data_IF_717952594256
#
_entry.id   IF_717952594256
#
_cell.length_a   1.000
_cell.length_b   1.000
_cell.length_c   1.000
_cell.angle_alpha   90.00
_cell.angle_beta   90.00
_cell.angle_gamma   90.00
#
_symmetry.space_group_name_H-M   'P 1'
#
loop_
_entity.id
_entity.type
_entity.pdbx_description
1 polymer ?
#
# COMPACT_ATOMS: atom_id res chain seq x y z
N UNK A 1 -4.70 16.74 -1.82
CA UNK A 1 -4.07 15.70 -1.63
C UNK A 1 -2.94 16.50 -0.87
N UNK A 2 -2.51 15.96 0.40
CA UNK A 2 -1.26 16.04 0.69
C UNK A 2 -0.66 15.28 1.77
N UNK A 3 0.93 15.18 1.89
CA UNK A 3 1.38 14.19 2.75
C UNK A 3 2.34 14.86 3.52
N UNK A 4 1.76 13.88 5.32
CA UNK A 4 2.33 14.93 6.45
C UNK A 4 3.82 13.99 7.09
N UNK A 5 4.67 14.40 7.73
CA UNK A 5 5.86 13.88 7.73
C UNK A 5 5.38 14.46 9.46
N UNK A 6 4.84 13.26 10.28
CA UNK A 6 4.98 13.46 11.71
C UNK A 6 6.56 13.68 12.53
N UNK A 7 6.45 14.79 13.44
CA UNK A 7 7.53 15.25 14.02
C UNK A 7 8.27 14.34 14.93
N UNK A 8 9.18 13.63 15.13
CA UNK A 8 9.57 12.81 15.42
C UNK A 8 9.23 11.97 15.74
N UNK A 9 8.40 11.19 14.92
CA UNK A 9 8.14 9.57 14.91
C UNK A 9 8.63 9.47 13.43
N UNK A 10 8.48 10.34 12.66
CA UNK A 10 9.32 9.73 11.20
C UNK A 10 8.48 8.85 10.51
N UNK A 11 6.57 9.28 10.45
CA UNK A 11 6.07 8.47 9.65
C UNK A 11 5.43 9.43 8.65
N UNK A 12 5.03 8.82 7.44
CA UNK A 12 4.74 9.70 6.58
C UNK A 12 2.74 9.31 6.60
N UNK A 13 1.93 10.06 6.67
CA UNK A 13 0.64 10.14 6.56
C UNK A 13 -0.09 10.73 4.88
N UNK A 14 -1.12 10.10 4.96
CA UNK A 14 -1.82 10.26 3.75
C UNK A 14 -3.06 10.43 4.07
N UNK A 15 -3.95 11.30 3.39
CA UNK A 15 -5.44 11.37 3.53
C UNK A 15 -6.14 11.49 2.61
N UNK A 16 -6.76 10.16 2.81
CA UNK A 16 -7.88 9.49 1.49
C UNK A 16 -9.11 9.41 1.61
N UNK A 17 -9.90 10.36 0.86
CA UNK A 17 -11.39 9.87 1.25
C UNK A 17 -11.79 9.83 2.58
N UNK A 18 -11.16 10.74 3.86
CA UNK A 18 -11.33 11.25 4.87
C UNK A 18 -11.06 10.32 6.34
N UNK A 19 -10.56 9.35 5.45
CA UNK A 19 -9.48 8.43 6.16
C UNK A 19 -7.68 9.22 6.37
N UNK A 20 -7.10 9.34 7.28
CA UNK A 20 -5.73 9.01 7.55
C UNK A 20 -4.65 7.99 7.67
N UNK A 21 -4.27 7.77 6.46
CA UNK A 21 -3.04 6.46 6.66
C UNK A 21 -1.72 6.39 7.26
N UNK A 22 -1.54 5.77 7.92
CA UNK A 22 0.11 6.09 8.12
C UNK A 22 0.84 4.69 6.95
N UNK A 23 2.08 5.50 6.71
CA UNK A 23 2.34 4.37 5.91
C UNK A 23 4.33 3.98 6.73
N UNK A 24 4.45 2.85 6.96
CA UNK A 24 5.02 2.29 7.94
C UNK A 24 6.60 2.50 6.98
N UNK A 25 7.98 2.58 7.04
CA UNK A 25 9.38 2.34 7.12
C UNK A 25 8.79 0.44 6.32
N UNK A 26 9.42 0.16 5.11
CA UNK A 26 10.37 0.73 4.26
C UNK A 26 9.06 1.68 3.16
N UNK A 27 7.48 1.62 3.57
CA UNK A 27 7.15 1.44 2.07
C UNK A 27 7.01 3.13 2.04
N UNK A 28 7.42 3.78 2.74
CA UNK A 28 7.25 5.64 2.84
C UNK A 28 8.24 5.74 1.86
N UNK A 29 9.44 4.83 0.97
CA UNK A 29 10.24 5.04 0.20
C UNK A 29 9.89 5.05 -1.15
N UNK A 30 8.54 4.11 -1.45
CA UNK A 30 8.08 3.81 -2.81
C UNK A 30 7.73 4.60 -3.48
N UNK A 31 7.97 4.65 -4.89
CA UNK A 31 7.20 5.52 -5.57
C UNK A 31 5.76 5.31 -5.83
N UNK A 32 4.68 6.47 -5.23
CA UNK A 32 3.91 7.08 -5.20
C UNK A 32 3.24 7.33 -6.82
N UNK A 33 3.81 8.01 -7.18
CA UNK A 33 3.40 8.93 -9.13
C UNK A 33 3.28 10.29 -8.19
N UNK A 34 2.70 10.90 -9.06
CA UNK A 34 2.45 12.41 -9.01
C UNK A 34 1.64 12.67 -7.98
N UNK A 35 0.52 11.98 -7.96
CA UNK A 35 -0.91 11.94 -7.19
C UNK A 35 -0.85 10.73 -6.24
N UNK A 36 -0.30 10.85 -5.25
CA UNK A 36 -0.97 9.17 -4.17
C UNK A 36 -2.07 8.75 -3.73
N UNK A 37 -3.40 9.68 -4.01
CA UNK A 37 -4.24 9.29 -3.97
C UNK A 37 -5.52 9.16 -5.43
N UNK A 38 -4.45 8.70 -6.38
CA UNK A 38 -4.76 8.73 -7.72
C UNK A 38 -5.68 6.98 -7.54
N UNK A 39 -6.63 6.89 -8.15
CA UNK A 39 -7.60 5.56 -7.76
C UNK A 39 -6.83 5.13 -8.69
N UNK A 40 -6.88 3.55 -9.21
CA UNK A 40 -5.65 2.80 -9.98
C UNK A 40 -6.64 1.43 -9.58
N UNK A 41 -7.33 0.30 -10.83
CA UNK A 41 -7.79 -0.53 -11.03
C UNK A 41 -6.65 -1.90 -11.19
N UNK A 42 -6.74 -2.94 -10.14
CA UNK A 42 -5.53 -3.37 -10.08
C UNK A 42 -6.38 -4.70 -10.12
N UNK A 43 -5.59 -5.96 -10.80
CA UNK A 43 -6.11 -7.10 -11.16
C UNK A 43 -5.56 -8.22 -10.64
N UNK A 44 -6.02 -9.45 -10.11
CA UNK A 44 -5.23 -10.12 -9.77
C UNK A 44 -5.14 -11.42 -10.58
N UNK A 45 -3.88 -11.62 -11.11
CA UNK A 45 -3.72 -12.24 -12.24
C UNK A 45 -3.96 -13.91 -12.20
N UNK A 46 -3.87 -14.35 -11.34
CA UNK A 46 -4.81 -15.72 -10.91
C UNK A 46 -5.99 -15.82 -10.92
N UNK A 47 -6.82 -14.95 -10.92
CA UNK A 47 -8.31 -15.12 -9.95
C UNK A 47 -8.99 -14.45 -11.37
N UNK A 48 -8.15 -13.05 -11.78
CA UNK A 48 -9.63 -11.99 -12.51
C UNK A 48 -10.07 -11.10 -12.19
N UNK A 49 -10.14 -11.08 -10.64
CA UNK A 49 -10.77 -10.39 -9.99
C UNK A 49 -9.52 -9.11 -9.27
N UNK A 50 -10.56 -7.70 -9.58
CA UNK A 50 -9.72 -6.91 -9.62
C UNK A 50 -10.68 -5.82 -8.26
N UNK A 51 -9.82 -4.64 -8.19
CA UNK A 51 -9.87 -3.95 -6.89
C UNK A 51 -9.16 -2.92 -7.35
N UNK A 52 -9.93 -1.40 -6.77
CA UNK A 52 -9.26 -0.22 -6.77
C UNK A 52 -8.81 0.74 -5.19
N UNK A 53 -7.19 0.43 -5.85
CA UNK A 53 -6.23 1.07 -4.38
C UNK A 53 -6.13 2.58 -5.20
N UNK A 54 -6.16 3.53 -3.94
CA UNK A 54 -5.38 5.01 -4.33
C UNK A 54 -3.70 4.30 -4.78
N UNK A 55 -3.08 5.25 -5.42
CA UNK A 55 -1.75 4.71 -5.95
C UNK A 55 -0.90 4.70 -4.50
N UNK A 56 -1.17 5.20 -3.42
CA UNK A 56 0.11 4.72 -2.29
C UNK A 56 -0.53 3.97 -2.17
N UNK A 57 -1.48 2.78 -1.55
CA UNK A 57 -1.41 1.36 -1.34
C UNK A 57 -1.07 0.20 -2.51
N UNK A 58 -1.28 1.09 -3.90
CA UNK A 58 -0.73 0.12 -4.94
C UNK A 58 1.09 0.43 -4.89
N UNK A 59 1.26 1.12 -4.83
CA UNK A 59 2.85 1.24 -4.28
C UNK A 59 3.04 0.00 -3.07
N UNK A 60 2.61 0.13 -2.29
CA UNK A 60 2.66 -0.71 -0.71
C UNK A 60 2.60 -2.34 -1.49
N UNK A 61 1.68 -2.04 -2.48
CA UNK A 61 1.16 -3.80 -3.03
C UNK A 61 2.33 -3.60 -3.83
N UNK A 62 3.26 -2.66 -5.09
CA UNK A 62 4.26 -3.90 -5.65
C UNK A 62 5.52 -3.72 -4.90
N UNK A 63 5.42 -3.23 -3.64
CA UNK A 63 6.68 -3.03 -2.75
C UNK A 63 6.21 -5.26 -1.81
N UNK A 64 5.34 -5.17 -1.71
CA UNK A 64 4.94 -6.50 -1.42
C UNK A 64 5.57 -7.63 -2.50
N UNK A 65 4.89 -7.22 -3.60
CA UNK A 65 5.54 -7.99 -4.78
C UNK A 65 6.53 -8.85 -5.02
N UNK A 66 7.13 -7.70 -5.44
CA UNK A 66 9.04 -7.47 -4.89
C UNK A 66 9.38 -8.22 -3.81
N UNK A 67 9.25 -7.94 -2.95
CA UNK A 67 9.50 -8.69 -1.66
C UNK A 67 9.77 -9.96 -1.75
N UNK A 68 8.40 -10.63 -2.49
CA UNK A 68 8.06 -12.18 -2.66
C UNK A 68 9.31 -12.14 -3.50
N UNK A 69 9.62 -11.66 -4.62
CA UNK A 69 10.54 -12.47 -5.84
C UNK A 69 12.01 -12.13 -4.68
N UNK A 70 12.36 -12.04 -4.19
CA UNK A 70 13.62 -11.84 -3.60
C UNK A 70 13.51 -12.13 -2.23
N UNK A 71 12.65 -12.83 -1.73
CA UNK A 71 12.05 -13.46 -0.55
C UNK A 71 12.50 -12.70 0.66
N UNK A 72 12.32 -11.61 0.66
CA UNK A 72 12.25 -10.83 1.84
C UNK A 72 10.95 -10.45 2.94
N UNK A 73 10.92 -12.13 3.74
CA UNK A 73 9.90 -11.93 3.90
C UNK A 73 9.10 -11.08 5.38
N UNK A 74 10.29 -10.62 5.33
CA UNK A 74 9.91 -9.45 6.70
C UNK A 74 9.06 -8.12 6.01
N UNK A 75 9.63 -7.72 5.03
CA UNK A 75 8.66 -7.26 4.32
C UNK A 75 7.24 -7.46 3.58
N UNK A 76 7.34 -8.34 3.06
CA UNK A 76 6.37 -9.00 2.68
C UNK A 76 5.03 -9.19 3.87
N UNK A 77 5.08 -9.60 5.60
CA UNK A 77 4.76 -9.82 6.47
C UNK A 77 4.13 -8.60 6.79
N UNK A 78 5.07 -7.27 6.73
CA UNK A 78 4.52 -5.86 6.96
C UNK A 78 3.59 -5.43 6.38
N UNK A 79 3.67 -5.81 5.00
CA UNK A 79 2.70 -5.49 3.62
C UNK A 79 1.82 -5.71 3.64
N UNK A 80 1.30 -7.10 4.03
CA UNK A 80 0.56 -7.66 4.37
C UNK A 80 -0.59 -7.56 5.69
N UNK A 81 0.20 -7.56 6.65
CA UNK A 81 -0.38 -6.52 7.54
C UNK A 81 -1.16 -5.76 8.04
N UNK A 82 -0.13 -4.37 7.15
CA UNK A 82 -0.87 -3.02 6.97
C UNK A 82 -1.88 -3.35 5.93
N UNK A 83 -2.47 -4.21 4.80
CA UNK A 83 -2.93 -4.42 4.08
C UNK A 83 -4.11 -4.47 4.44
N UNK A 84 -3.94 -5.90 5.20
CA UNK A 84 -5.40 -6.66 6.35
C UNK A 84 -5.88 -5.27 7.29
N UNK A 85 -5.69 -4.55 7.47
CA UNK A 85 -5.82 -3.36 8.54
C UNK A 85 -6.68 -2.55 7.94
N UNK A 86 -6.09 -2.00 6.97
CA UNK A 86 -6.21 -0.74 5.97
C UNK A 86 -7.45 -0.61 4.98
N UNK A 87 -6.86 -1.91 4.08
CA UNK A 87 -7.53 -2.34 3.07
C UNK A 87 -8.34 -3.59 2.59
N UNK A 88 -8.68 -3.90 3.83
CA UNK A 88 -9.29 -5.50 3.57
C UNK A 88 -10.08 -6.32 3.04
N UNK A 89 -10.77 -5.49 2.27
CA UNK A 89 -11.04 -6.07 0.83
C UNK A 89 -10.68 -6.11 -0.32
N UNK A 90 -10.24 -5.45 -0.22
CA UNK A 90 -8.91 -5.15 -1.67
C UNK A 90 -7.87 -6.37 -0.98
N UNK A 91 -7.42 -5.93 0.35
CA UNK A 91 -6.45 -7.83 0.70
C UNK A 91 -7.10 -9.22 -0.09
N UNK A 92 -8.18 -9.12 0.43
CA UNK A 92 -8.99 -10.27 -0.12
C UNK A 92 -8.96 -11.06 -1.38
N UNK A 93 -9.27 -9.34 -2.24
CA UNK A 93 -8.61 -9.61 -3.48
C UNK A 93 -7.58 -9.97 -4.82
N UNK A 94 -6.73 -9.39 -4.06
CA UNK A 94 -5.09 -9.01 -4.28
C UNK A 94 -4.33 -9.70 -3.79
N UNK A 95 -4.25 -10.42 -2.39
CA UNK A 95 -3.45 -10.53 -1.93
C UNK A 95 -3.61 -12.17 -0.83
N UNK A 96 -4.92 -12.21 -0.81
CA UNK A 96 -5.03 -13.36 -0.02
C UNK A 96 -5.07 -14.78 -0.30
#
# INVERSE_FOLDING_TARGET
MYINLTNGVNTMQIEYKGTTYTIPKPFDQAFMGDNPIKELNIMNPYSNDSATLPAFAVAIYDTIKGAEMTEDYDIVRQGISWFQKNFTQQYMVLLD
#
